data_IF_338121745908
#
_entry.id   IF_338121745908
#
_cell.length_a   1.000
_cell.length_b   1.000
_cell.length_c   1.000
_cell.angle_alpha   90.00
_cell.angle_beta   90.00
_cell.angle_gamma   90.00
#
_symmetry.space_group_name_H-M   'P 1'
#
loop_
_entity.id
_entity.type
_entity.pdbx_description
1 polymer ?
#
# COMPACT_ATOMS: atom_id res chain seq x y z
N UNK A 1 40.36 4.32 -9.32
CA UNK A 1 40.72 2.93 -9.10
C UNK A 1 40.72 2.93 -7.63
N UNK A 2 39.78 2.06 -7.16
CA UNK A 2 39.81 1.88 -5.25
C UNK A 2 38.86 1.18 -5.10
N UNK A 3 38.91 0.73 -3.67
CA UNK A 3 37.51 -0.47 -3.41
C UNK A 3 37.30 -1.59 -4.25
N UNK A 4 37.58 -1.95 -5.01
CA UNK A 4 37.00 -3.31 -5.91
C UNK A 4 38.16 -4.20 -5.49
N UNK A 5 39.21 -4.20 -4.99
CA UNK A 5 40.05 -5.85 -5.01
C UNK A 5 40.36 -5.97 -3.56
N UNK A 6 39.93 -5.56 -2.66
CA UNK A 6 40.45 -6.11 -1.32
C UNK A 6 39.18 -6.53 -0.62
N UNK A 7 37.72 -6.28 -1.11
CA UNK A 7 36.48 -6.94 -0.90
C UNK A 7 36.06 -8.43 -1.34
N UNK A 8 36.12 -9.42 -1.09
CA UNK A 8 36.33 -10.61 -1.88
C UNK A 8 34.82 -10.46 -2.59
N UNK A 9 35.17 -11.24 -4.42
CA UNK A 9 34.20 -11.39 -4.57
C UNK A 9 32.86 -11.58 -4.51
N UNK A 10 32.33 -12.12 -3.15
CA UNK A 10 31.22 -12.38 -2.56
C UNK A 10 30.57 -10.78 -2.18
N UNK A 11 31.16 -10.28 -1.47
CA UNK A 11 30.76 -8.64 -1.13
C UNK A 11 30.58 -7.60 -2.64
N UNK A 12 31.74 -8.23 -3.61
CA UNK A 12 31.06 -7.12 -4.61
C UNK A 12 29.89 -7.61 -5.36
N UNK A 13 29.22 -9.07 -5.36
CA UNK A 13 28.54 -9.51 -5.84
C UNK A 13 27.38 -9.37 -4.85
N UNK A 14 27.37 -9.17 -3.36
CA UNK A 14 26.45 -8.77 -2.34
C UNK A 14 26.04 -7.10 -3.01
N UNK A 15 26.79 -6.49 -3.55
CA UNK A 15 26.51 -4.68 -3.32
C UNK A 15 26.20 -4.36 -4.79
N UNK A 16 26.40 -5.29 -6.42
CA UNK A 16 25.67 -5.38 -7.17
C UNK A 16 24.42 -5.66 -7.61
N UNK A 17 24.22 -6.93 -6.61
CA UNK A 17 22.92 -7.39 -6.32
C UNK A 17 22.07 -6.44 -5.80
N UNK A 18 22.24 -5.54 -4.07
CA UNK A 18 21.79 -4.73 -4.35
C UNK A 18 21.51 -3.62 -4.56
N UNK A 19 22.30 -3.52 -5.28
CA UNK A 19 22.08 -1.81 -5.88
C UNK A 19 21.30 -2.41 -7.16
N UNK A 20 21.29 -3.47 -7.82
CA UNK A 20 19.74 -3.75 -8.73
C UNK A 20 18.66 -3.43 -8.34
N UNK A 21 19.04 -4.54 -7.43
CA UNK A 21 17.15 -4.90 -6.29
C UNK A 21 16.70 -2.98 -5.77
N UNK A 22 17.40 -2.42 -5.57
CA UNK A 22 17.42 -1.09 -5.20
C UNK A 22 16.77 -0.08 -6.62
N UNK A 23 17.29 -0.49 -7.66
CA UNK A 23 17.47 0.55 -8.60
C UNK A 23 15.70 0.10 -9.00
N UNK A 24 15.79 -1.41 -9.24
CA UNK A 24 14.40 -2.09 -9.84
C UNK A 24 13.14 -1.57 -8.94
N UNK A 25 13.46 -1.78 -7.33
CA UNK A 25 12.29 -1.06 -6.25
C UNK A 25 11.57 0.55 -6.75
N UNK A 26 12.91 1.17 -7.11
CA UNK A 26 12.29 2.56 -7.73
C UNK A 26 11.07 2.89 -7.92
N UNK A 27 10.94 2.69 -9.66
CA UNK A 27 9.83 2.33 -10.64
C UNK A 27 8.43 1.95 -9.76
N UNK A 28 8.85 0.70 -8.79
CA UNK A 28 7.15 -0.06 -7.92
C UNK A 28 7.08 1.38 -7.19
N UNK A 29 8.27 2.21 -6.30
CA UNK A 29 7.37 2.78 -5.25
C UNK A 29 7.12 4.31 -5.78
N UNK A 30 7.66 4.58 -7.31
CA UNK A 30 7.06 5.82 -7.69
C UNK A 30 5.33 5.16 -8.16
N UNK A 31 5.22 4.27 -9.02
CA UNK A 31 3.56 3.76 -8.97
C UNK A 31 2.85 3.65 -7.88
N UNK A 32 3.75 2.95 -6.77
CA UNK A 32 2.91 2.79 -5.76
C UNK A 32 2.50 4.25 -5.04
N UNK A 33 3.61 5.35 -4.99
CA UNK A 33 3.04 6.65 -4.29
C UNK A 33 2.13 7.12 -5.34
N UNK A 34 1.92 7.24 -6.10
CA UNK A 34 1.05 7.78 -7.35
C UNK A 34 -0.49 7.30 -7.00
N UNK A 35 -0.47 5.58 -7.19
CA UNK A 35 -1.85 4.77 -6.80
C UNK A 35 -2.23 5.62 -5.46
N UNK A 36 -1.03 5.74 -4.54
CA UNK A 36 -1.58 6.08 -2.59
C UNK A 36 -2.28 7.51 -2.76
N UNK A 37 -1.70 8.66 -3.79
CA UNK A 37 -1.85 9.73 -3.99
C UNK A 37 -3.03 10.01 -4.55
N UNK A 38 -3.13 9.40 -5.70
CA UNK A 38 -4.76 9.22 -6.36
C UNK A 38 -5.96 8.98 -5.49
N UNK A 39 -5.54 7.40 -4.57
CA UNK A 39 -6.86 7.24 -3.87
C UNK A 39 -7.15 8.51 -2.60
N UNK A 40 -6.10 9.22 -2.03
CA UNK A 40 -6.28 10.17 -1.43
C UNK A 40 -7.03 11.24 -1.94
N UNK A 41 -6.77 11.95 -2.65
CA UNK A 41 -7.23 12.88 -3.79
C UNK A 41 -9.05 12.16 -3.94
N UNK A 42 -9.02 11.12 -4.05
CA UNK A 42 -10.10 10.68 -4.28
C UNK A 42 -11.31 10.32 -3.38
N UNK A 43 -10.37 10.35 -1.99
CA UNK A 43 -10.98 10.15 -0.77
C UNK A 43 -11.52 11.70 -0.39
N UNK A 44 -10.90 12.35 -0.53
CA UNK A 44 -11.25 13.94 -0.08
C UNK A 44 -12.23 14.90 -1.20
N UNK A 45 -11.75 14.58 -2.13
CA UNK A 45 -13.35 14.65 -3.53
C UNK A 45 -14.36 13.89 -3.90
N UNK A 46 -14.39 12.54 -3.29
CA UNK A 46 -15.94 12.31 -3.21
C UNK A 46 -17.18 12.77 -1.88
N UNK A 47 -17.94 12.68 -2.32
CA UNK A 47 -19.41 13.13 -1.71
C UNK A 47 -19.85 11.85 -0.29
N UNK A 48 -19.24 10.26 -0.98
CA UNK A 48 -19.53 8.77 -0.28
C UNK A 48 -18.88 9.14 0.95
N UNK A 49 -17.35 10.13 1.36
CA UNK A 49 -16.82 10.50 2.26
C UNK A 49 -17.26 11.18 3.41
N UNK A 50 -17.76 12.05 2.47
CA UNK A 50 -18.73 13.02 3.25
C UNK A 50 -19.89 12.88 4.30
N UNK A 51 -20.63 11.99 3.55
CA UNK A 51 -21.84 11.47 3.43
C UNK A 51 -21.73 10.43 4.95
N UNK A 52 -20.74 9.78 4.91
CA UNK A 52 -20.49 8.65 6.20
C UNK A 52 -20.04 9.53 7.11
N UNK A 53 -19.33 10.41 6.71
CA UNK A 53 -18.33 11.35 8.25
C UNK A 53 -19.53 12.08 8.75
N UNK A 54 -20.84 12.95 8.11
CA UNK A 54 -22.00 13.65 8.71
C UNK A 54 -22.72 13.04 8.80
N UNK A 55 -22.85 11.51 8.34
CA UNK A 55 -24.08 10.80 8.85
C UNK A 55 -24.12 10.08 10.92
N UNK A 56 -24.34 11.59 11.85
CA UNK A 56 -24.20 11.42 12.90
C UNK A 56 -25.87 10.46 13.55
N UNK A 57 -26.97 10.63 12.40
CA UNK A 57 -28.12 10.32 13.15
C UNK A 57 -28.44 8.81 12.58
N UNK A 58 -27.35 7.64 12.19
CA UNK A 58 -27.28 6.26 12.05
C UNK A 58 -26.21 5.78 12.85
N UNK A 59 -26.78 5.10 14.37
CA UNK A 59 -26.21 4.21 15.35
C UNK A 59 -25.96 2.86 14.76
N UNK A 60 -24.81 2.40 14.66
CA UNK A 60 -24.62 0.61 14.90
C UNK A 60 -25.09 -0.18 15.87
N UNK A 61 -25.67 -1.37 15.83
CA UNK A 61 -25.33 -1.95 16.38
C UNK A 61 -24.01 -2.64 17.23
N UNK A 62 -24.44 -2.62 18.62
CA UNK A 62 -23.02 -3.05 19.07
C UNK A 62 -22.71 -4.68 18.55
N UNK A 63 -20.94 -4.82 18.37
CA UNK A 63 -20.60 -5.96 17.85
C UNK A 63 -20.39 -6.85 18.95
N UNK A 64 -20.85 -6.74 20.30
CA UNK A 64 -21.34 -7.57 21.77
C UNK A 64 -22.39 -7.88 22.17
N UNK A 65 -22.68 -9.12 22.50
CA UNK A 65 -23.76 -9.41 23.64
C UNK A 65 -24.02 -8.67 24.96
N UNK A 66 -22.83 -8.05 25.59
CA UNK A 66 -22.66 -7.72 26.92
C UNK A 66 -22.16 -6.47 26.93
N UNK A 67 -22.81 -5.60 27.89
CA UNK A 67 -22.03 -4.15 28.32
C UNK A 67 -21.35 -3.44 26.97
N UNK A 68 -21.55 -3.27 26.04
CA UNK A 68 -20.85 -2.29 25.02
C UNK A 68 -21.80 -1.19 24.33
N UNK A 69 -20.80 -0.28 24.80
CA UNK A 69 -21.61 1.07 23.99
C UNK A 69 -22.17 1.42 22.87
N UNK A 70 -23.23 1.74 22.62
CA UNK A 70 -23.93 1.80 20.61
C UNK A 70 -23.03 2.71 20.50
N UNK A 71 -22.24 2.01 19.09
CA UNK A 71 -21.00 3.32 18.39
C UNK A 71 -22.09 3.91 16.75
N UNK A 72 -21.70 5.22 17.10
CA UNK A 72 -22.39 5.54 15.92
C UNK A 72 -21.54 6.05 14.53
N UNK A 73 -21.98 5.65 13.52
CA UNK A 73 -21.36 5.37 11.78
C UNK A 73 -20.38 6.52 11.80
N UNK A 74 -20.69 7.33 12.06
CA UNK A 74 -19.46 8.52 12.14
C UNK A 74 -18.08 8.23 12.67
N UNK A 75 -18.11 7.28 13.82
CA UNK A 75 -16.51 7.31 14.36
C UNK A 75 -15.83 6.38 13.59
N UNK A 76 -16.07 5.43 12.78
CA UNK A 76 -15.73 4.97 11.88
C UNK A 76 -15.53 5.44 10.52
N UNK A 77 -15.78 6.86 10.47
CA UNK A 77 -15.50 7.20 9.18
C UNK A 77 -14.14 6.72 8.52
N UNK A 78 -13.30 7.44 9.74
CA UNK A 78 -11.87 7.11 9.41
C UNK A 78 -11.42 5.55 8.19
N UNK A 79 -12.11 4.84 8.89
CA UNK A 79 -12.11 2.95 8.99
C UNK A 79 -12.74 2.87 7.83
N UNK A 80 -14.00 3.36 7.63
CA UNK A 80 -14.45 3.16 6.21
C UNK A 80 -14.08 4.06 4.87
N UNK A 81 -13.40 5.47 5.27
CA UNK A 81 -12.38 5.65 4.04
C UNK A 81 -11.18 4.85 3.56
N UNK A 82 -10.88 4.43 4.61
CA UNK A 82 -9.44 3.35 4.28
C UNK A 82 -10.23 2.12 3.60
N UNK A 83 -10.91 1.24 4.18
CA UNK A 83 -11.35 0.30 3.11
C UNK A 83 -11.76 0.67 2.27
N UNK A 84 -12.85 1.68 1.74
CA UNK A 84 -13.04 2.04 0.26
C UNK A 84 -11.55 2.43 -0.40
N UNK A 85 -10.88 3.30 0.35
CA UNK A 85 -9.63 3.18 -0.46
C UNK A 85 -8.92 2.11 -1.23
N UNK A 86 -8.71 0.98 -0.42
CA UNK A 86 -8.01 -0.06 -0.78
C UNK A 86 -9.02 -1.42 -1.66
N UNK A 87 -10.07 -1.09 -1.62
CA UNK A 87 -11.10 -1.22 -2.57
C UNK A 87 -11.44 -0.82 -3.57
N UNK A 88 -10.40 0.22 -3.92
CA UNK A 88 -10.83 0.89 -5.17
C UNK A 88 -9.68 0.17 -6.31
N UNK A 89 -10.41 0.21 -7.69
CA UNK A 89 -9.32 -0.13 -8.79
C UNK A 89 -8.03 -0.04 -8.85
N UNK A 90 -7.73 0.86 -8.00
CA UNK A 90 -6.04 1.19 -8.45
C UNK A 90 -4.93 0.34 -7.36
N UNK A 91 -5.64 -0.23 -6.38
CA UNK A 91 -5.12 -0.52 -5.75
C UNK A 91 -4.81 -1.50 -5.78
N UNK A 92 -5.56 -2.79 -6.62
CA UNK A 92 -6.14 -4.40 -7.70
C UNK A 92 -4.68 -3.92 -8.32
N UNK A 93 -5.15 -3.04 -9.54
CA UNK A 93 -4.01 -3.20 -10.27
C UNK A 93 -2.32 -3.50 -9.55
N UNK A 94 -2.13 -2.38 -8.96
CA UNK A 94 -1.14 -2.34 -7.73
C UNK A 94 -0.35 -3.55 -7.12
N UNK A 95 -1.54 -3.82 -6.63
CA UNK A 95 -1.17 -5.75 -6.36
C UNK A 95 -0.62 -6.72 -7.44
N UNK A 96 -1.63 -6.43 -8.62
CA UNK A 96 -0.85 -7.28 -9.53
C UNK A 96 0.29 -7.08 -10.10
N UNK A 97 0.56 -5.93 -10.16
CA UNK A 97 1.90 -5.31 -10.25
C UNK A 97 2.96 -6.13 -9.55
N UNK A 98 2.73 -5.80 -8.28
CA UNK A 98 4.02 -6.20 -7.51
C UNK A 98 3.61 -7.90 -7.83
N UNK A 99 2.75 -8.37 -7.91
CA UNK A 99 2.78 -9.93 -8.08
C UNK A 99 3.55 -10.66 -9.55
N UNK A 100 3.55 -9.81 -10.24
CA UNK A 100 4.09 -9.46 -11.59
C UNK A 100 5.88 -9.61 -11.41
N UNK A 101 5.97 -8.67 -10.81
CA UNK A 101 7.28 -7.88 -10.59
C UNK A 101 7.96 -8.56 -9.69
N UNK A 102 7.65 -9.16 -9.12
CA UNK A 102 7.93 -10.02 -7.66
C UNK A 102 8.18 -11.54 -8.21
N UNK A 103 7.47 -12.03 -9.05
CA UNK A 103 7.70 -12.96 -10.10
C UNK A 103 9.03 -12.86 -10.58
N UNK A 104 9.14 -11.90 -11.87
CA UNK A 104 10.15 -11.49 -12.83
C UNK A 104 11.08 -11.09 -11.78
N UNK A 105 11.48 -10.51 -10.44
CA UNK A 105 12.68 -10.57 -9.68
C UNK A 105 13.38 -11.50 -9.48
N UNK A 106 12.38 -12.96 -8.97
CA UNK A 106 12.76 -14.04 -8.82
C UNK A 106 13.52 -15.03 -9.55
N UNK A 107 12.55 -14.75 -10.96
CA UNK A 107 13.16 -15.90 -12.12
C UNK A 107 14.25 -15.15 -13.09
N UNK A 108 14.75 -13.57 -12.52
CA UNK A 108 15.94 -13.37 -12.35
C UNK A 108 17.22 -13.48 -11.75
N UNK A 109 16.66 -13.90 -10.31
CA UNK A 109 17.61 -14.42 -9.25
C UNK A 109 18.35 -15.93 -9.45
N UNK A 110 17.73 -16.37 -10.18
CA UNK A 110 18.19 -18.29 -10.40
C UNK A 110 18.74 -17.97 -11.91
N UNK A 111 18.86 -17.16 -12.71
CA UNK A 111 19.81 -17.37 -13.74
C UNK A 111 20.90 -15.92 -13.68
#
# INVERSE_FOLDING_TARGET
MGCRRYFGEKIGLYFAWLGWYTGMLFPAALVGLFVFLYGIFTLEHCQVSKEICQATDIIMCPICDQYCPYLRLSDSCIYAKVTHFFDNGATVFFAVFMAVWGKSTTNKSFY
#
